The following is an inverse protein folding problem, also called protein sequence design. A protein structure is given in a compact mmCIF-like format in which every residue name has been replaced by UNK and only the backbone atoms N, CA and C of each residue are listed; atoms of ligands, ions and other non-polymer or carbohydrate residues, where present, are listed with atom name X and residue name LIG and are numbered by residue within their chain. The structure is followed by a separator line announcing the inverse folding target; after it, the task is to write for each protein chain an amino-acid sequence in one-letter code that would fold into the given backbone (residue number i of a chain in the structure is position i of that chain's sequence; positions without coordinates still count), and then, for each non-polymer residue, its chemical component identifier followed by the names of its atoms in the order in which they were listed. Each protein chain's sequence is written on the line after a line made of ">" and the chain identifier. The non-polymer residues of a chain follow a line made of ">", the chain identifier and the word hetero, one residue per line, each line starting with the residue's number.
data_IF_127014365214
#
_entry.id   IF_127014365214
#
_cell.length_a   1.000
_cell.length_b   1.000
_cell.length_c   1.000
_cell.angle_alpha   90.00
_cell.angle_beta   90.00
_cell.angle_gamma   90.00
#
_symmetry.space_group_name_H-M   'P 1'
#
loop_
_entity.id
_entity.type
_entity.pdbx_description
1 polymer ?
#
# COMPACT_ATOMS: atom_id res chain seq x y z
N UNK A 1 22.56 -5.71 -11.96
CA UNK A 1 21.57 -5.00 -11.29
C UNK A 1 22.12 -3.89 -9.49
N UNK A 2 22.09 -2.58 -9.99
CA UNK A 2 22.50 -2.31 -8.54
C UNK A 2 20.79 -2.11 -7.58
N UNK A 3 21.48 -2.25 -5.95
CA UNK A 3 20.38 -2.60 -5.01
C UNK A 3 20.94 -1.68 -3.96
N UNK A 4 20.20 -1.22 -3.57
CA UNK A 4 20.35 -0.24 -2.32
C UNK A 4 18.67 -0.38 -1.44
N UNK A 5 19.07 -1.55 -0.66
CA UNK A 5 17.75 -1.17 0.48
C UNK A 5 18.36 -2.48 1.34
N UNK A 6 18.36 -2.40 3.02
CA UNK A 6 18.24 -3.50 3.88
C UNK A 6 16.91 -3.93 4.68
N UNK A 7 17.05 -4.62 5.73
CA UNK A 7 15.81 -4.94 6.48
C UNK A 7 16.53 -3.77 7.71
N UNK A 8 15.80 -2.80 7.97
CA UNK A 8 15.95 -1.93 9.39
C UNK A 8 16.73 -0.72 8.86
N UNK A 9 16.84 -0.38 7.93
CA UNK A 9 17.77 0.53 7.53
C UNK A 9 16.80 2.20 8.13
N UNK A 10 17.57 3.17 8.68
CA UNK A 10 16.81 4.47 9.37
C UNK A 10 15.83 5.11 7.89
N UNK A 11 15.46 5.96 8.41
CA UNK A 11 14.61 6.75 7.16
C UNK A 11 15.43 7.60 6.62
N UNK A 12 16.79 8.30 7.32
CA UNK A 12 17.53 8.88 6.93
C UNK A 12 17.94 7.97 5.24
N UNK A 13 18.47 6.86 5.58
CA UNK A 13 19.25 5.52 4.52
C UNK A 13 18.20 5.46 3.79
N UNK A 14 16.89 5.32 4.01
CA UNK A 14 15.61 4.90 3.33
C UNK A 14 15.70 5.84 2.02
N UNK A 15 15.77 7.16 2.19
CA UNK A 15 15.65 8.68 0.98
C UNK A 15 16.79 8.37 1.36
N UNK A 16 18.12 7.73 1.66
CA UNK A 16 19.71 7.79 0.21
C UNK A 16 19.39 6.66 -0.56
N UNK A 17 18.90 6.09 -0.13
CA UNK A 17 18.73 4.72 -0.83
C UNK A 17 17.79 5.02 -2.07
N UNK A 18 16.43 5.68 -2.08
CA UNK A 18 15.50 6.11 -2.80
C UNK A 18 16.28 7.25 -3.90
N UNK A 19 17.30 8.22 -3.47
CA UNK A 19 17.78 8.78 -4.26
C UNK A 19 19.24 8.37 -5.43
N UNK A 20 20.06 6.93 -4.48
CA UNK A 20 20.66 5.98 -5.25
C UNK A 20 20.01 5.25 -6.60
N UNK A 21 18.91 4.94 -6.10
CA UNK A 21 18.02 4.37 -6.93
C UNK A 21 17.76 5.23 -8.33
N UNK A 22 17.36 6.47 -8.19
CA UNK A 22 17.75 7.19 -9.28
C UNK A 22 18.50 7.89 -9.64
N UNK A 23 19.63 7.40 -9.29
CA UNK A 23 20.54 8.23 -9.37
C UNK A 23 21.64 7.37 -10.88
N UNK A 24 21.57 7.44 -12.28
CA UNK A 24 22.29 6.67 -12.89
C UNK A 24 23.64 7.05 -13.24
N UNK A 25 24.44 6.18 -14.03
CA UNK A 25 25.83 7.00 -14.73
C UNK A 25 25.96 7.90 -15.59
N UNK A 26 26.62 8.64 -15.68
CA UNK A 26 27.19 10.27 -16.39
C UNK A 26 26.07 11.21 -15.74
N UNK A 27 25.47 11.39 -14.80
CA UNK A 27 24.50 12.35 -14.19
C UNK A 27 23.19 11.64 -14.71
N UNK A 28 22.79 10.46 -15.16
CA UNK A 28 21.63 10.29 -15.80
C UNK A 28 20.96 10.46 -14.66
N UNK A 29 19.17 10.23 -14.93
CA UNK A 29 17.96 9.28 -14.18
C UNK A 29 17.51 8.77 -14.79
N UNK A 30 16.24 8.22 -14.41
CA UNK A 30 16.08 6.88 -14.88
C UNK A 30 14.84 7.64 -16.27
N UNK A 31 14.75 6.58 -17.12
CA UNK A 31 13.26 6.80 -18.24
C UNK A 31 12.12 6.28 -17.98
N UNK A 32 12.09 5.02 -17.03
CA UNK A 32 10.71 5.07 -16.50
C UNK A 32 10.81 4.26 -14.73
N UNK A 33 9.80 4.60 -14.26
CA UNK A 33 9.91 4.30 -13.08
C UNK A 33 9.17 3.33 -12.47
N UNK A 34 9.33 1.95 -12.01
CA UNK A 34 8.19 1.10 -11.69
C UNK A 34 7.94 2.12 -10.09
N UNK A 35 7.04 2.29 -9.05
CA UNK A 35 6.57 2.73 -7.73
C UNK A 35 5.95 2.15 -7.11
N UNK A 36 5.84 1.84 -5.58
CA UNK A 36 5.17 1.45 -4.89
C UNK A 36 4.63 2.27 -3.86
N UNK A 37 3.62 3.16 -3.89
CA UNK A 37 3.61 4.22 -2.59
C UNK A 37 3.85 5.37 -3.44
N UNK A 38 4.59 5.70 -4.24
CA UNK A 38 4.85 6.88 -4.85
C UNK A 38 5.84 7.77 -4.63
N UNK A 39 6.77 7.03 -3.51
CA UNK A 39 7.93 8.14 -3.03
C UNK A 39 9.02 8.44 -3.92
N UNK A 40 9.42 7.36 -4.97
CA UNK A 40 10.23 8.11 -6.08
C UNK A 40 9.91 9.62 -6.39
N UNK A 41 8.55 9.03 -7.22
CA UNK A 41 7.68 9.94 -8.06
C UNK A 41 8.03 10.98 -7.25
N UNK A 42 7.17 10.94 -5.93
CA UNK A 42 7.40 12.31 -4.76
C UNK A 42 8.92 13.41 -4.78
N UNK A 43 10.00 12.50 -5.01
CA UNK A 43 10.80 12.85 -4.53
C UNK A 43 11.38 13.69 -5.98
N UNK A 44 11.11 13.53 -6.92
CA UNK A 44 11.56 13.39 -8.07
C UNK A 44 10.52 14.73 -8.05
N UNK A 45 9.37 14.69 -8.17
CA UNK A 45 8.63 16.32 -8.15
C UNK A 45 8.76 17.32 -7.02
N UNK A 46 9.03 17.06 -6.56
CA UNK A 46 9.14 18.04 -5.23
C UNK A 46 11.03 18.35 -5.41
N UNK A 47 11.70 17.43 -5.73
CA UNK A 47 12.96 18.16 -6.17
C UNK A 47 12.97 19.28 -7.90
N UNK A 48 11.92 18.70 -8.55
CA UNK A 48 11.83 20.08 -9.53
C UNK A 48 10.99 20.90 -9.06
N UNK A 49 10.14 20.78 -8.05
CA UNK A 49 9.45 22.38 -7.41
C UNK A 49 10.36 22.90 -6.89
N UNK A 50 11.07 22.30 -6.21
CA UNK A 50 12.36 22.97 -5.52
C UNK A 50 13.29 23.93 -6.55
N UNK A 51 13.66 23.29 -7.66
CA UNK A 51 14.77 23.85 -8.68
C UNK A 51 13.99 25.05 -9.50
N UNK A 52 12.22 24.85 -9.40
CA UNK A 52 11.46 26.06 -9.95
C UNK A 52 11.17 27.10 -8.76
N UNK A 53 11.95 26.58 -7.66
CA UNK A 53 11.48 28.24 -6.44
C UNK A 53 10.58 27.99 -5.68
N UNK A 54 10.05 26.42 -5.56
CA UNK A 54 9.32 26.44 -4.55
C UNK A 54 10.01 26.34 -2.88
N UNK A 55 10.02 27.24 -2.03
CA UNK A 55 10.13 27.06 -0.37
C UNK A 55 9.92 26.30 0.55
N UNK A 56 9.53 25.04 -0.34
CA UNK A 56 8.57 23.74 0.59
C UNK A 56 9.46 23.26 1.59
N UNK A 57 11.09 23.19 1.10
CA UNK A 57 12.03 22.14 1.41
C UNK A 57 12.89 23.17 2.62
N UNK A 58 12.56 24.46 2.48
CA UNK A 58 13.30 25.27 4.10
C UNK A 58 12.29 25.77 4.57
N UNK A 59 10.93 24.73 4.66
CA UNK A 59 10.42 24.93 6.34
C UNK A 59 10.39 23.43 6.71
N UNK A 60 10.33 23.83 8.17
CA UNK A 60 10.15 22.52 9.10
C UNK A 60 9.07 21.59 9.12
N UNK A 61 9.71 20.41 8.64
CA UNK A 61 8.86 18.71 8.49
C UNK A 61 7.67 18.93 9.15
N UNK A 62 6.67 18.14 8.54
CA UNK A 62 5.48 17.76 9.60
C UNK A 62 5.98 16.71 10.24
N UNK A 63 6.37 15.67 9.95
CA UNK A 63 7.04 14.31 10.56
C UNK A 63 8.79 14.63 10.35
N UNK A 64 9.12 13.39 10.87
CA UNK A 64 10.47 13.18 10.75
C UNK A 64 10.91 12.67 9.69
N UNK A 65 9.93 11.97 8.69
CA UNK A 65 10.45 11.33 7.52
C UNK A 65 10.07 12.80 6.64
N UNK A 66 9.03 13.15 6.57
CA UNK A 66 9.08 14.82 5.83
C UNK A 66 10.49 15.56 6.01
N UNK A 67 11.12 15.74 7.17
CA UNK A 67 11.91 16.33 7.54
C UNK A 67 13.34 16.01 6.39
N UNK A 68 13.22 14.42 6.75
CA UNK A 68 14.83 13.69 5.83
C UNK A 68 14.74 14.05 4.42
N UNK A 69 13.32 13.42 3.96
CA UNK A 69 13.04 14.37 2.16
C UNK A 69 13.82 15.98 2.59
N UNK A 70 13.32 16.62 2.86
CA UNK A 70 13.62 18.30 2.54
C UNK A 70 14.84 18.06 2.94
N UNK A 71 15.78 17.44 3.72
CA UNK A 71 16.96 17.73 4.14
C UNK A 71 18.09 17.15 2.70
N UNK A 72 17.29 15.69 2.46
CA UNK A 72 18.23 15.35 1.40
C UNK A 72 17.79 16.16 -0.35
N UNK A 73 16.75 16.91 -0.33
CA UNK A 73 16.44 17.71 -1.11
C UNK A 73 17.40 18.93 -1.51
N UNK A 74 17.79 19.77 -0.25
CA UNK A 74 18.55 20.49 -0.10
C UNK A 74 20.32 20.27 -0.43
N UNK A 75 20.36 19.18 0.21
CA UNK A 75 22.17 18.86 0.51
C UNK A 75 21.59 18.47 -1.77
N UNK A 76 21.29 17.81 -2.30
CA UNK A 76 21.27 17.68 -3.68
C UNK A 76 21.08 18.53 -4.44
N UNK A 77 20.47 19.71 -4.04
CA UNK A 77 20.47 21.20 -5.07
C UNK A 77 21.47 21.88 -4.49
N UNK A 78 22.11 21.78 -3.78
CA UNK A 78 23.51 22.05 -2.92
C UNK A 78 24.46 21.64 -4.43
N UNK A 79 24.75 20.56 -4.27
CA UNK A 79 25.15 19.50 -4.97
C UNK A 79 25.62 19.76 -6.58
N UNK A 80 23.82 20.03 -6.85
CA UNK A 80 23.86 20.13 -8.37
C UNK A 80 22.21 21.09 -8.75
N UNK A 81 22.04 22.07 -8.54
CA UNK A 81 20.60 22.96 -8.82
C UNK A 81 19.93 22.68 -10.28
N UNK A 82 19.92 21.67 -10.65
CA UNK A 82 19.43 21.31 -12.26
C UNK A 82 19.79 20.04 -12.43
N UNK A 83 19.56 19.16 -11.18
CA UNK A 83 19.69 17.53 -11.24
C UNK A 83 18.15 17.13 -11.62
N UNK A 84 17.38 17.67 -10.95
CA UNK A 84 15.59 17.70 -11.15
C UNK A 84 15.17 18.19 -12.46
N UNK A 85 15.81 19.25 -13.14
CA UNK A 85 15.16 19.44 -14.40
C UNK A 85 15.66 18.28 -15.10
N UNK A 86 17.21 17.92 -15.38
CA UNK A 86 17.49 17.34 -16.34
C UNK A 86 16.85 15.74 -16.29
N UNK A 87 16.73 15.00 -14.95
CA UNK A 87 16.11 14.10 -14.94
C UNK A 87 14.87 13.98 -15.28
N UNK A 88 13.54 14.79 -15.14
CA UNK A 88 12.64 15.16 -16.14
C UNK A 88 12.45 15.48 -17.59
N UNK A 89 13.60 15.41 -17.82
CA UNK A 89 13.90 15.19 -19.24
C UNK A 89 13.61 14.45 -20.19
N UNK A 90 14.29 13.57 -19.03
CA UNK A 90 14.58 11.66 -20.02
C UNK A 90 13.62 10.83 -19.58
N UNK A 91 13.04 11.09 -18.49
CA UNK A 91 11.61 10.56 -17.60
C UNK A 91 10.43 10.63 -18.77
N UNK A 92 9.93 9.40 -19.07
CA UNK A 92 8.93 9.02 -19.98
C UNK A 92 7.69 8.14 -19.27
N UNK A 93 7.76 8.11 -17.90
CA UNK A 93 6.45 7.70 -17.21
C UNK A 93 6.80 7.11 -15.63
N UNK A 94 5.70 6.73 -15.49
CA UNK A 94 5.90 5.84 -13.97
C UNK A 94 4.67 4.56 -13.76
N UNK A 95 4.72 3.57 -13.78
CA UNK A 95 3.54 2.97 -13.23
C UNK A 95 3.62 2.39 -12.00
N UNK A 96 2.79 2.69 -11.19
CA UNK A 96 2.05 2.81 -9.94
C UNK A 96 1.39 1.60 -9.34
N UNK A 97 1.80 0.80 -8.10
CA UNK A 97 1.49 0.28 -7.38
C UNK A 97 0.05 -0.32 -6.80
N UNK A 98 0.06 0.71 -5.95
CA UNK A 98 -0.66 0.88 -4.97
C UNK A 98 -1.97 1.93 -4.73
N UNK A 99 -2.87 1.47 -3.93
CA UNK A 99 -3.68 2.26 -3.59
C UNK A 99 -3.39 3.92 -3.06
N UNK A 100 -2.61 3.90 -2.55
CA UNK A 100 -2.29 5.04 -1.63
C UNK A 100 -0.69 6.32 -3.04
N UNK A 101 -0.26 5.48 -3.65
CA UNK A 101 0.92 6.01 -4.62
C UNK A 101 -0.29 6.29 -5.96
N UNK A 102 -0.97 5.62 -6.06
CA UNK A 102 -2.75 5.94 -7.37
C UNK A 102 -2.95 7.63 -7.08
N UNK A 103 -3.69 7.58 -5.51
CA UNK A 103 -3.94 8.45 -5.05
C UNK A 103 -3.58 9.75 -4.98
N UNK A 104 -1.78 9.89 -4.64
CA UNK A 104 -0.92 11.17 -4.74
C UNK A 104 -0.90 11.10 -6.10
N UNK A 105 -0.82 10.46 -7.13
CA UNK A 105 -0.95 10.92 -9.52
C UNK A 105 -2.14 11.39 -9.68
N UNK A 106 -3.52 10.98 -9.06
CA UNK A 106 -4.77 11.78 -9.20
C UNK A 106 -4.79 13.15 -8.79
N UNK A 107 -4.10 13.17 -7.09
CA UNK A 107 -3.92 14.39 -6.68
C UNK A 107 -2.83 15.47 -7.59
N UNK A 108 -1.99 15.10 -7.77
CA UNK A 108 -1.14 15.60 -8.85
C UNK A 108 -1.78 16.23 -10.33
N UNK A 109 -2.27 15.10 -10.85
CA UNK A 109 -2.80 15.43 -11.63
C UNK A 109 -4.28 16.54 -12.42
N UNK A 110 -5.05 16.51 -10.56
CA UNK A 110 -6.10 17.55 -10.34
C UNK A 110 -5.53 18.59 -10.39
N UNK A 111 -4.14 18.62 -9.82
CA UNK A 111 -3.89 20.03 -9.51
C UNK A 111 -2.57 20.58 -10.72
N UNK A 112 -2.77 19.75 -11.78
CA UNK A 112 -1.80 20.17 -12.85
C UNK A 112 -0.39 20.31 -12.92
N UNK A 113 -0.22 19.24 -11.71
CA UNK A 113 1.16 19.80 -11.47
C UNK A 113 2.42 17.80 -12.01
N UNK A 114 1.41 16.94 -12.11
CA UNK A 114 2.01 15.80 -12.77
C UNK A 114 2.96 16.03 -14.14
N UNK A 115 4.15 15.48 -13.39
CA UNK A 115 5.21 15.66 -14.65
C UNK A 115 5.22 15.05 -16.06
N UNK A 116 4.96 13.33 -15.94
CA UNK A 116 5.28 12.33 -16.96
C UNK A 116 3.81 11.72 -16.92
N UNK A 117 3.18 11.28 -17.99
CA UNK A 117 2.21 10.06 -17.81
C UNK A 117 2.40 9.05 -16.94
N UNK A 118 1.26 8.97 -16.42
CA UNK A 118 1.43 7.17 -14.96
C UNK A 118 0.23 6.02 -15.57
N UNK A 119 0.35 5.37 -14.78
CA UNK A 119 0.12 3.60 -15.57
C UNK A 119 -0.52 3.55 -14.19
N UNK A 120 -1.89 3.46 -13.27
CA UNK A 120 -2.33 2.67 -12.41
C UNK A 120 -2.09 1.68 -12.70
N UNK A 121 -1.69 0.54 -12.09
CA UNK A 121 -1.40 -0.90 -12.02
C UNK A 121 -2.52 -1.29 -10.83
N UNK A 122 -2.61 -0.18 -9.55
CA UNK A 122 -3.79 -0.87 -8.40
C UNK A 122 -4.80 -1.26 -9.28
N UNK A 123 -5.45 -0.70 -10.04
CA UNK A 123 -7.04 -0.58 -10.26
C UNK A 123 -6.87 -1.62 -11.66
N UNK A 124 -5.96 -2.15 -12.06
CA UNK A 124 -6.23 -3.17 -12.67
C UNK A 124 -7.09 -4.52 -11.99
N UNK A 125 -7.67 -5.47 -12.74
CA UNK A 125 -8.76 -6.36 -11.69
C UNK A 125 -7.73 -7.31 -11.59
N UNK A 126 -6.82 -7.79 -11.96
CA UNK A 126 -6.24 -8.81 -11.76
C UNK A 126 -4.83 -8.13 -10.80
N UNK A 127 -4.67 -7.26 -10.25
CA UNK A 127 -4.37 -6.42 -9.13
C UNK A 127 -5.49 -6.36 -7.77
N UNK A 128 -5.59 -5.27 -8.11
CA UNK A 128 -6.96 -4.81 -6.78
C UNK A 128 -7.57 -5.97 -6.05
N UNK A 129 -8.12 -6.84 -6.89
CA UNK A 129 -8.88 -8.21 -6.47
C UNK A 129 -8.07 -9.30 -6.04
N UNK A 130 -6.96 -9.34 -6.57
CA UNK A 130 -5.84 -10.52 -5.99
C UNK A 130 -5.02 -10.27 -5.05
N UNK A 131 -4.19 -9.41 -5.50
CA UNK A 131 -3.47 -8.64 -4.16
C UNK A 131 -3.62 -8.22 -3.21
N UNK A 132 -4.36 -7.05 -3.19
CA UNK A 132 -5.00 -6.64 -2.32
C UNK A 132 -5.68 -7.57 -1.19
N UNK A 133 -6.60 -8.22 -2.22
CA UNK A 133 -7.95 -9.21 -1.50
C UNK A 133 -7.00 -10.72 -0.92
N UNK A 134 -6.19 -11.28 -1.69
CA UNK A 134 -5.51 -12.49 -1.33
C UNK A 134 -4.33 -12.49 -1.15
N UNK A 135 -3.47 -11.75 -1.11
CA UNK A 135 -2.21 -11.89 -0.81
C UNK A 135 -2.72 -11.15 0.80
N UNK A 136 -3.44 -10.21 1.23
CA UNK A 136 -3.59 -10.17 2.77
C UNK A 136 -3.75 -10.84 3.47
N UNK A 137 -5.26 -11.68 2.65
CA UNK A 137 -5.75 -13.02 3.23
C UNK A 137 -4.75 -13.88 4.00
N UNK A 138 -3.23 -13.77 3.13
CA UNK A 138 -2.51 -14.93 3.38
C UNK A 138 -1.43 -14.07 4.42
N UNK A 139 -0.85 -12.77 4.24
CA UNK A 139 0.13 -12.59 4.79
C UNK A 139 0.34 -11.84 6.01
N UNK A 140 -1.44 -11.17 6.35
CA UNK A 140 -1.75 -10.37 7.78
C UNK A 140 -1.16 -12.00 9.24
N UNK A 141 -2.12 -13.02 8.92
CA UNK A 141 -1.94 -14.14 9.86
C UNK A 141 -0.95 -14.37 9.72
N UNK A 142 0.19 -14.28 8.65
CA UNK A 142 1.55 -14.97 8.90
C UNK A 142 2.30 -13.60 9.61
N UNK A 143 1.99 -12.42 9.60
CA UNK A 143 2.73 -11.68 10.16
C UNK A 143 2.47 -11.94 11.66
N UNK A 144 0.94 -11.94 12.14
CA UNK A 144 0.97 -11.71 13.30
C UNK A 144 1.47 -13.18 13.99
N UNK A 145 1.39 -14.54 13.51
CA UNK A 145 1.61 -15.88 13.66
C UNK A 145 3.32 -15.42 14.13
N UNK A 146 3.94 -14.97 13.10
CA UNK A 146 5.51 -14.65 13.66
C UNK A 146 5.89 -13.62 14.42
N UNK A 147 5.03 -12.41 14.71
CA UNK A 147 5.06 -11.93 15.28
C UNK A 147 5.01 -12.09 16.87
N UNK A 148 4.10 -12.80 17.26
CA UNK A 148 3.61 -13.34 18.76
C UNK A 148 2.91 -14.90 18.83
N UNK A 149 3.01 -15.31 17.68
CA UNK A 149 2.69 -16.49 18.23
C UNK A 149 1.08 -17.34 18.85
N UNK A 150 0.76 -15.93 18.94
CA UNK A 150 -0.97 -15.97 19.40
C UNK A 150 -1.90 -16.54 19.00
N UNK A 151 -2.99 -17.18 19.78
CA UNK A 151 -3.28 -18.34 18.86
C UNK A 151 -4.96 -17.01 18.76
N UNK A 152 -5.01 -17.33 17.72
CA UNK A 152 -6.08 -16.40 17.16
C UNK A 152 -7.43 -16.82 17.34
N UNK A 153 -7.98 -18.10 17.12
CA UNK A 153 -9.50 -18.81 17.92
C UNK A 153 -9.73 -18.06 19.11
N UNK A 154 -10.97 -17.81 18.68
CA UNK A 154 -12.12 -17.39 19.79
C UNK A 154 -11.51 -15.82 20.33
N UNK A 155 -10.17 -15.43 19.78
CA UNK A 155 -10.37 -13.82 20.19
C UNK A 155 -11.35 -12.74 19.25
N UNK A 156 -11.45 -11.31 19.90
CA UNK A 156 -12.03 -10.75 18.73
C UNK A 156 -10.55 -10.07 18.37
N UNK A 157 -11.15 -10.04 16.97
CA UNK A 157 -9.98 -9.08 15.77
C UNK A 157 -10.84 -8.16 14.82
N UNK A 158 -10.69 -6.96 15.68
CA UNK A 158 -11.10 -5.49 14.55
C UNK A 158 -10.29 -4.80 13.84
N UNK A 159 -10.89 -4.81 12.72
CA UNK A 159 -10.63 -4.37 11.33
C UNK A 159 -11.07 -3.27 10.81
N UNK A 160 -10.23 -2.03 10.82
CA UNK A 160 -10.54 -0.55 10.58
C UNK A 160 -10.40 -0.52 9.19
N UNK A 161 -11.29 -0.59 8.41
CA UNK A 161 -11.39 -0.50 6.87
C UNK A 161 -12.41 -1.92 6.69
N UNK A 162 -13.01 -2.11 5.47
CA UNK A 162 -13.46 -3.20 4.83
C UNK A 162 -13.21 -2.97 2.91
N UNK A 163 -12.71 -1.85 2.62
CA UNK A 163 -12.11 -2.34 0.93
C UNK A 163 -11.35 -3.65 0.83
N UNK A 164 -10.90 -3.35 -0.35
CA UNK A 164 -10.25 -4.79 -0.78
C UNK A 164 -9.31 -5.66 0.19
N UNK A 165 -8.14 -4.32 0.77
CA UNK A 165 -7.22 -5.45 2.18
C UNK A 165 -8.12 -5.90 3.31
N UNK A 166 -9.27 -5.05 3.73
CA UNK A 166 -9.95 -5.38 4.81
C UNK A 166 -10.81 -6.69 4.53
N UNK A 167 -11.31 -6.82 3.65
CA UNK A 167 -12.17 -7.85 3.19
C UNK A 167 -11.21 -9.33 2.98
N UNK A 168 -10.07 -9.33 2.98
CA UNK A 168 -9.08 -10.37 3.04
C UNK A 168 -8.43 -10.55 4.32
N UNK A 169 -8.12 -9.28 5.29
CA UNK A 169 -7.66 -9.45 6.66
C UNK A 169 -9.14 -10.36 7.64
N UNK A 170 -10.16 -10.04 7.13
CA UNK A 170 -11.16 -10.64 7.90
C UNK A 170 -11.66 -11.87 7.17
N UNK A 171 -11.86 -12.07 6.07
CA UNK A 171 -11.95 -13.72 5.44
C UNK A 171 -10.66 -14.62 6.22
N UNK A 172 -9.37 -14.11 6.22
CA UNK A 172 -8.37 -14.72 7.21
C UNK A 172 -8.46 -14.81 8.61
N UNK A 173 -8.77 -14.07 9.51
CA UNK A 173 -9.08 -13.66 10.77
C UNK A 173 -10.05 -14.67 10.65
N UNK A 174 -11.12 -14.93 10.35
CA UNK A 174 -12.41 -15.88 10.77
C UNK A 174 -12.11 -17.08 10.08
N UNK A 175 -11.10 -17.47 9.09
CA UNK A 175 -10.29 -18.34 8.60
C UNK A 175 -10.02 -19.14 10.12
N UNK A 176 -9.31 -18.54 10.82
CA UNK A 176 -8.65 -19.08 12.16
C UNK A 176 -9.35 -19.14 12.89
N UNK A 177 -10.54 -18.74 13.07
CA UNK A 177 -11.77 -19.10 14.19
C UNK A 177 -11.94 -17.31 15.31
N UNK A 178 -11.13 -16.56 14.47
CA UNK A 178 -11.67 -15.50 15.48
C UNK A 178 -12.86 -14.89 15.24
N UNK A 179 -13.83 -14.11 15.90
CA UNK A 179 -14.39 -13.50 15.98
C UNK A 179 -14.42 -11.84 15.68
N UNK A 180 -14.59 -11.47 14.24
CA UNK A 180 -14.30 -10.61 13.40
C UNK A 180 -15.38 -9.56 13.46
N UNK A 181 -14.50 -8.28 14.13
CA UNK A 181 -15.70 -6.97 13.86
C UNK A 181 -15.46 -5.88 13.09
N UNK A 182 -15.85 -5.27 12.52
CA UNK A 182 -15.50 -4.61 11.47
C UNK A 182 -16.05 -2.76 11.50
N UNK A 183 -15.35 -1.98 11.00
CA UNK A 183 -15.16 -0.52 11.58
C UNK A 183 -15.13 -0.19 10.48
N UNK A 184 -16.00 0.83 9.70
CA UNK A 184 -16.56 1.47 8.58
C UNK A 184 -16.95 2.67 8.41
N UNK A 185 -16.66 3.65 7.26
CA UNK A 185 -17.19 5.00 7.14
C UNK A 185 -18.27 5.00 5.72
N UNK A 186 -17.47 3.96 4.88
CA UNK A 186 -18.70 3.74 3.78
C UNK A 186 -19.54 3.04 3.95
N UNK A 187 -21.18 3.26 3.83
CA UNK A 187 -21.74 2.42 4.27
C UNK A 187 -22.24 1.13 2.93
N UNK A 188 -21.62 1.28 2.07
CA UNK A 188 -21.37 -0.25 0.98
C UNK A 188 -20.72 -0.99 1.40
N UNK A 189 -19.65 -0.57 1.90
CA UNK A 189 -18.79 -1.70 2.52
C UNK A 189 -18.79 -2.59 3.84
N UNK A 190 -19.65 -0.97 4.40
CA UNK A 190 -20.32 -1.68 6.04
C UNK A 190 -21.52 -2.77 6.20
N UNK A 191 -22.05 -2.28 4.45
CA UNK A 191 -23.28 -3.41 4.23
C UNK A 191 -22.83 -4.89 4.27
N UNK A 192 -21.93 -4.73 2.99
CA UNK A 192 -21.09 -5.67 2.54
C UNK A 192 -20.35 -6.49 3.91
N UNK A 193 -19.91 -5.92 5.03
CA UNK A 193 -19.52 -6.72 6.02
C UNK A 193 -20.83 -7.21 6.74
N UNK A 194 -21.38 -6.36 6.95
CA UNK A 194 -22.81 -6.68 7.81
C UNK A 194 -23.12 -8.12 6.83
N UNK A 195 -23.03 -8.39 5.78
CA UNK A 195 -24.23 -9.42 4.94
C UNK A 195 -23.32 -10.24 5.26
N UNK A 196 -22.10 -10.37 4.91
CA UNK A 196 -20.78 -11.74 5.29
C UNK A 196 -21.54 -12.57 7.01
N UNK A 197 -21.76 -11.72 7.97
CA UNK A 197 -21.80 -12.18 9.03
C UNK A 197 -20.92 -11.27 10.31
N UNK A 198 -20.37 -10.14 9.92
CA UNK A 198 -19.33 -9.88 10.92
C UNK A 198 -19.98 -8.44 11.59
N UNK A 199 -19.99 -8.31 12.68
CA UNK A 199 -20.42 -7.13 13.75
C UNK A 199 -19.49 -5.90 13.02
N UNK A 200 -20.55 -4.51 12.42
CA UNK A 200 -20.04 -3.26 12.37
C UNK A 200 -20.25 -2.64 13.39
N UNK A 201 -19.23 -2.06 13.99
CA UNK A 201 -19.38 -0.81 15.02
C UNK A 201 -18.28 -0.01 15.27
N UNK A 202 -18.18 1.20 15.98
CA UNK A 202 -17.03 1.97 15.98
C UNK A 202 -16.16 1.00 16.53
N UNK A 203 -14.77 1.98 16.61
CA UNK A 203 -13.83 1.64 17.29
C UNK A 203 -13.45 1.63 18.82
N UNK A 204 -14.55 2.82 19.57
CA UNK A 204 -14.15 3.09 20.40
C UNK A 204 -15.15 2.61 21.48
N UNK A 205 -16.79 1.50 20.30
CA UNK A 205 -17.32 0.34 20.91
C UNK A 205 -16.59 -0.82 21.39
N UNK A 206 -15.64 -1.08 20.99
CA UNK A 206 -14.43 -2.29 20.74
C UNK A 206 -13.64 -1.90 21.66
N UNK A 207 -13.28 -0.81 22.37
CA UNK A 207 -12.13 -0.64 23.55
C UNK A 207 -12.48 -1.33 24.92
N UNK A 208 -11.09 -2.15 25.58
CA UNK A 208 -11.74 -2.88 26.41
C UNK A 208 -11.78 -4.23 26.63
N UNK A 209 -12.30 -5.14 25.61
CA UNK A 209 -13.03 -6.14 24.97
C UNK A 209 -12.14 -7.08 23.70
N UNK A 210 -11.33 -5.97 22.31
CA UNK A 210 -11.06 -6.17 21.13
C UNK A 210 -9.52 -6.90 21.68
N UNK A 211 -8.92 -7.84 21.66
CA UNK A 211 -7.53 -8.20 21.39
C UNK A 211 -6.68 -7.83 20.12
N UNK A 212 -7.38 -7.70 18.98
CA UNK A 212 -6.53 -7.51 17.84
C UNK A 212 -6.71 -6.86 17.21
N UNK A 213 -6.37 -5.23 16.90
CA UNK A 213 -6.74 -4.23 15.96
C UNK A 213 -5.68 -4.41 15.23
N UNK A 214 -6.49 -4.07 13.83
CA UNK A 214 -6.03 -4.24 11.96
C UNK A 214 -6.56 -2.78 11.63
N UNK A 215 -5.54 -2.16 11.11
CA UNK A 215 -5.63 -0.51 10.22
C UNK A 215 -5.54 -1.19 8.62
N UNK A 216 -6.53 -0.82 7.94
CA UNK A 216 -6.51 -1.56 6.23
C UNK A 216 -7.23 -0.39 5.44
N UNK A 217 -7.16 0.96 5.93
CA UNK A 217 -7.80 1.95 5.80
C UNK A 217 -7.11 2.94 4.37
N UNK A 218 -6.27 3.31 4.68
CA UNK A 218 -5.21 4.08 3.61
C UNK A 218 -5.53 5.25 4.32
N UNK A 219 -5.95 5.58 5.54
CA UNK A 219 -6.27 7.20 5.74
C UNK A 219 -5.08 6.97 6.81
N UNK A 220 -5.46 8.37 7.75
CA UNK A 220 -4.48 8.85 8.91
C UNK A 220 -5.55 8.84 10.37
N UNK A 221 -4.48 8.74 11.45
CA UNK A 221 -5.02 8.88 12.62
C UNK A 221 -6.26 8.07 13.24
N UNK A 222 -6.40 6.54 12.70
CA UNK A 222 -7.70 5.97 12.60
C UNK A 222 -7.57 5.13 13.85
N UNK A 223 -6.46 4.66 14.64
CA UNK A 223 -6.17 4.29 15.83
C UNK A 223 -5.33 5.85 16.58
N UNK A 224 -5.65 6.11 17.20
CA UNK A 224 -5.34 7.72 18.19
C UNK A 224 -4.53 7.30 19.75
N UNK A 225 -3.70 8.05 19.90
CA UNK A 225 -3.37 7.58 21.52
C UNK A 225 -4.44 7.39 22.46
N UNK A 226 -5.42 8.31 22.56
CA UNK A 226 -6.54 7.83 23.23
C UNK A 226 -7.19 6.41 23.17
N UNK A 227 -7.48 5.81 21.52
CA UNK A 227 -7.87 4.37 21.26
C UNK A 227 -7.07 3.65 22.65
N UNK A 228 -5.32 3.43 22.16
CA UNK A 228 -4.75 2.80 22.60
C UNK A 228 -4.89 3.12 24.28
N UNK A 229 -5.14 4.00 25.06
CA UNK A 229 -5.11 4.27 26.09
C UNK A 229 -6.40 3.31 27.11
N UNK A 230 -7.68 3.10 25.80
CA UNK A 230 -8.35 2.45 26.60
C UNK A 230 -8.58 0.67 26.03
N UNK A 231 -7.54 0.54 25.20
CA UNK A 231 -7.66 -0.99 24.97
C UNK A 231 -7.54 -2.18 26.11
N UNK A 232 -7.58 -3.23 25.72
CA UNK A 232 -7.68 -4.19 26.63
C UNK A 232 -6.70 -4.84 26.75
N UNK A 233 -5.68 -5.33 28.19
CA UNK A 233 -4.68 -5.17 28.66
C UNK A 233 -3.95 -6.90 27.83
N UNK A 234 -2.86 -6.62 27.31
CA UNK A 234 -2.32 -7.39 25.78
C UNK A 234 -3.32 -7.72 24.99
N UNK A 235 -3.65 -6.08 24.21
CA UNK A 235 -4.20 -5.99 22.75
C UNK A 235 -2.96 -6.13 22.38
N UNK A 236 -3.64 -6.50 20.68
CA UNK A 236 -2.37 -6.51 19.51
C UNK A 236 -2.70 -5.82 18.54
N UNK A 237 -1.87 -4.35 18.50
CA UNK A 237 -2.11 -3.36 17.41
C UNK A 237 -1.37 -3.35 16.04
N UNK A 238 -1.74 -3.73 14.63
CA UNK A 238 -0.92 -3.70 14.05
C UNK A 238 -1.64 -2.48 12.36
N UNK A 239 -0.28 -2.37 11.53
CA UNK A 239 -1.25 -1.49 10.54
C UNK A 239 -0.85 -2.89 9.45
N UNK A 240 -1.75 -3.06 8.27
CA UNK A 240 -1.63 -3.23 6.66
C UNK A 240 -1.99 -2.78 5.61
N UNK A 241 -2.28 -1.20 6.09
CA UNK A 241 -2.59 -0.41 4.69
C UNK A 241 -1.22 0.45 4.77
N UNK A 242 -1.46 1.51 4.95
CA UNK A 242 -0.36 2.57 4.53
C UNK A 242 0.28 3.01 5.24
N UNK A 243 1.80 3.23 5.11
CA UNK A 243 2.95 3.78 5.74
C UNK A 243 2.67 3.40 7.22
N UNK A 244 2.96 4.37 8.23
CA UNK A 244 2.58 4.58 9.60
C UNK A 244 2.05 5.80 10.34
N UNK A 245 1.09 6.13 9.43
CA UNK A 245 0.28 6.97 9.75
C UNK A 245 -1.46 6.71 10.06
N UNK A 246 -1.56 5.46 9.61
CA UNK A 246 -2.84 5.05 10.41
C UNK A 246 -2.84 4.82 11.66
N UNK A 247 -2.01 4.74 12.57
CA UNK A 247 -1.61 4.71 13.61
C UNK A 247 -0.96 5.68 14.67
N UNK A 248 -1.56 6.50 15.67
CA UNK A 248 -0.56 7.27 16.42
C UNK A 248 0.68 6.91 16.93
N UNK A 249 1.45 6.38 16.53
CA UNK A 249 2.91 5.76 17.13
C UNK A 249 3.59 6.89 17.75
N UNK A 250 4.10 7.93 16.77
CA UNK A 250 4.85 9.27 17.14
C UNK A 250 4.32 9.62 18.83
N UNK A 251 3.19 10.01 18.86
CA UNK A 251 2.42 10.63 20.28
C UNK A 251 2.29 9.46 21.23
N UNK A 252 2.46 8.41 20.60
CA UNK A 252 2.52 7.05 21.66
C UNK A 252 4.08 7.34 22.33
N UNK A 253 5.25 7.28 21.23
CA UNK A 253 6.63 7.38 21.63
C UNK A 253 7.27 8.63 22.82
N UNK A 254 6.15 9.96 22.63
CA UNK A 254 6.63 11.10 23.40
C UNK A 254 5.80 10.86 24.32
N UNK A 255 4.97 10.08 24.85
CA UNK A 255 4.92 9.85 26.51
C UNK A 255 5.61 9.20 27.32
N UNK A 256 6.24 9.98 27.97
CA UNK A 256 7.32 9.74 29.26
C UNK A 256 6.61 8.97 30.34
N UNK A 257 5.34 8.81 30.59
CA UNK A 257 4.46 7.94 31.45
C UNK A 257 4.72 6.01 31.06
N UNK A 258 4.35 6.27 29.85
CA UNK A 258 4.62 5.20 28.91
C UNK A 258 5.58 4.12 29.05
N UNK A 259 5.85 2.87 29.01
CA UNK A 259 7.39 2.22 29.28
C UNK A 259 6.93 1.63 27.63
N UNK A 260 8.26 1.65 26.80
CA UNK A 260 8.45 0.94 25.56
C UNK A 260 9.34 -0.19 25.97
N UNK A 261 9.04 -1.37 26.02
CA UNK A 261 10.41 -2.77 25.40
C UNK A 261 10.06 -3.42 24.51
N UNK A 262 11.54 -2.94 23.75
CA UNK A 262 11.25 -3.91 22.70
C UNK A 262 11.73 -5.68 23.12
N UNK A 263 10.16 -6.66 22.49
CA UNK A 263 10.75 -7.85 22.65
C UNK A 263 11.43 -8.70 21.85
N UNK A 264 11.37 -8.04 20.45
CA UNK A 264 12.57 -8.56 19.61
C UNK A 264 12.03 -7.82 18.04
N UNK A 265 12.82 -7.99 17.18
CA UNK A 265 12.56 -6.61 15.93
C UNK A 265 11.55 -6.72 15.52
N UNK A 266 10.91 -5.50 15.08
CA UNK A 266 9.49 -4.89 14.75
C UNK A 266 8.64 -5.46 15.97
N UNK A 267 8.51 -5.97 17.03
CA UNK A 267 7.42 -6.03 18.34
C UNK A 267 7.57 -5.35 19.45
N UNK A 268 7.10 -4.25 19.87
CA UNK A 268 7.61 -3.82 21.01
C UNK A 268 6.30 -3.61 21.80
N UNK A 269 6.47 -4.04 23.20
CA UNK A 269 5.50 -3.77 24.21
C UNK A 269 5.39 -2.43 24.73
N UNK A 270 4.39 -2.35 25.23
CA UNK A 270 4.00 -0.68 25.79
C UNK A 270 3.16 -0.91 27.19
N UNK A 271 3.90 -0.37 28.02
CA UNK A 271 3.13 -0.03 29.61
C UNK A 271 2.61 1.24 29.90
N UNK A 272 1.46 1.18 30.16
CA UNK A 272 0.74 2.07 30.19
C UNK A 272 0.47 2.72 32.35
N UNK A 273 0.25 3.86 32.41
CA UNK A 273 0.27 4.22 33.42
C UNK A 273 -0.51 3.50 34.78
N UNK A 274 -1.34 2.75 34.41
CA UNK A 274 -1.98 1.71 34.71
C UNK A 274 -2.48 0.25 35.16
N UNK A 275 -0.98 0.17 34.33
CA UNK A 275 -0.44 -1.09 34.59
C UNK A 275 -0.61 -2.44 33.31
N UNK A 276 -1.67 -1.60 32.78
CA UNK A 276 -2.36 -2.64 31.20
C UNK A 276 -0.97 -2.46 29.99
N UNK A 277 -1.22 -3.42 29.22
CA UNK A 277 0.23 -3.29 28.44
C UNK A 277 -0.43 -3.39 26.81
N UNK A 278 0.04 -3.19 25.76
CA UNK A 278 -0.16 -3.66 24.16
C UNK A 278 0.93 -3.93 23.68
N UNK A 279 0.56 -4.45 22.75
CA UNK A 279 2.01 -4.98 21.48
C UNK A 279 2.01 -4.40 20.44
N UNK A 280 2.68 -3.59 20.38
CA UNK A 280 2.93 -2.80 18.40
C UNK A 280 3.66 -3.45 17.74
N UNK A 281 2.75 -3.75 16.36
CA UNK A 281 3.81 -4.89 15.51
C UNK A 281 4.38 -3.82 14.35
N UNK A 282 5.40 -4.02 14.04
CA UNK A 282 6.53 -3.31 12.63
C UNK A 282 6.46 -2.07 13.08
N UNK A 283 6.27 -1.24 14.34
CA UNK A 283 6.13 0.13 14.94
C UNK A 283 4.99 1.23 14.24
N UNK A 284 3.73 0.27 13.39
CA UNK A 284 2.75 0.73 13.12
C UNK A 284 2.87 0.82 11.53
N UNK A 285 4.31 0.22 11.50
CA UNK A 285 3.93 0.07 9.76
C UNK A 285 3.79 -1.28 9.18
N UNK A 286 3.77 -1.40 7.84
CA UNK A 286 3.53 -2.79 7.03
C UNK A 286 3.31 -4.10 7.81
N UNK A 287 2.71 -4.72 8.53
CA UNK A 287 2.74 -5.97 9.65
C UNK A 287 3.25 -6.84 8.62
N UNK A 288 2.42 -7.36 7.39
CA UNK A 288 2.94 -8.79 6.53
C UNK A 288 4.52 -8.52 6.14
N UNK A 289 5.19 -7.45 5.99
CA UNK A 289 6.16 -7.24 5.51
C UNK A 289 6.99 -6.95 6.47
N UNK A 290 7.05 -6.49 7.29
CA UNK A 290 7.55 -5.86 8.62
C UNK A 290 7.87 -7.43 9.37
N UNK A 291 6.76 -8.13 9.53
CA UNK A 291 6.98 -9.00 10.55
C UNK A 291 7.22 -10.51 9.95
N UNK A 292 6.57 -10.92 8.58
CA UNK A 292 6.67 -11.75 7.65
C UNK A 292 7.54 -11.46 6.41
N UNK A 293 7.19 -11.75 5.04
CA UNK A 293 7.57 -12.04 4.03
C UNK A 293 6.68 -11.43 2.91
N UNK A 294 5.58 -10.76 3.52
CA UNK A 294 4.64 -10.14 2.42
C UNK A 294 3.80 -11.13 1.54
N UNK A 295 3.12 -11.04 0.46
CA UNK A 295 2.68 -11.48 0.00
C UNK A 295 2.66 -12.77 -0.97
N UNK A 296 2.28 -13.95 -1.30
CA UNK A 296 3.00 -15.00 -1.76
C UNK A 296 3.46 -15.10 -3.55
N UNK A 297 4.56 -15.30 -3.48
CA UNK A 297 4.57 -15.33 -5.35
C UNK A 297 3.55 -15.41 -5.99
N UNK A 298 3.09 -16.42 -5.74
CA UNK A 298 1.59 -16.46 -6.94
C UNK A 298 0.31 -15.35 -7.27
N UNK A 299 -0.12 -14.75 -5.91
CA UNK A 299 -0.43 -13.73 -6.19
C UNK A 299 1.11 -12.37 -6.94
N UNK A 300 1.90 -12.01 -5.92
CA UNK A 300 2.03 -10.86 -7.06
C UNK A 300 2.52 -11.07 -7.98
N UNK A 301 2.91 -12.42 -8.93
CA UNK A 301 2.70 -12.91 -10.17
C UNK A 301 1.48 -12.19 -11.02
N UNK A 302 0.31 -11.75 -10.74
CA UNK A 302 -0.02 -10.97 -11.37
C UNK A 302 0.18 -9.61 -11.19
N UNK A 303 0.41 -8.85 -9.82
CA UNK A 303 0.70 -7.97 -9.45
C UNK A 303 1.94 -7.42 -10.75
N UNK A 304 3.09 -8.46 -10.56
CA UNK A 304 4.36 -8.36 -11.88
C UNK A 304 4.27 -8.23 -13.17
N UNK A 305 3.59 -8.88 -13.46
CA UNK A 305 2.71 -9.50 -14.76
C UNK A 305 1.87 -7.41 -15.35
N UNK A 306 0.94 -7.38 -14.31
CA UNK A 306 0.84 -5.95 -15.25
C UNK A 306 1.71 -4.75 -15.16
N UNK A 307 2.74 -4.48 -13.81
CA UNK A 307 3.98 -3.44 -13.56
C UNK A 307 4.82 -3.75 -15.22
N UNK A 308 5.53 -4.88 -15.54
CA UNK A 308 5.97 -5.64 -16.89
C UNK A 308 5.12 -4.85 -18.13
N UNK A 309 3.72 -5.39 -17.98
CA UNK A 309 2.98 -4.39 -19.28
C UNK A 309 2.91 -2.75 -18.88
N UNK A 310 2.73 -2.48 -17.88
CA UNK A 310 2.87 -0.90 -18.12
C UNK A 310 4.26 -0.60 -18.38
N UNK A 311 5.14 -1.07 -17.86
CA UNK A 311 6.26 -0.32 -18.39
C UNK A 311 6.59 -0.67 -19.86
N UNK A 312 6.42 -2.25 -20.47
CA UNK A 312 6.31 -1.99 -21.99
C UNK A 312 5.25 -1.06 -22.78
N UNK A 313 4.28 -0.80 -22.32
CA UNK A 313 3.14 0.11 -22.92
C UNK A 313 3.81 1.51 -22.82
N UNK A 314 4.22 2.25 -21.63
CA UNK A 314 4.84 3.04 -21.28
C UNK A 314 5.66 3.83 -22.27
N UNK A 315 7.14 2.60 -22.87
CA UNK A 315 8.26 2.56 -23.55
C UNK A 315 7.65 2.24 -24.80
N UNK A 316 7.00 1.65 -25.05
CA UNK A 316 6.16 1.95 -26.81
C UNK A 316 5.17 3.29 -26.74
N UNK A 317 5.03 4.11 -26.20
CA UNK A 317 3.97 4.87 -26.35
C UNK A 317 4.89 6.50 -25.60
N UNK A 318 6.21 6.21 -25.45
CA UNK A 318 6.76 7.37 -25.05
C UNK A 318 7.27 8.41 -25.51
N UNK A 319 6.70 8.61 -26.93
CA UNK A 319 6.52 9.80 -28.01
C UNK A 319 5.16 10.00 -27.78
N UNK A 320 4.35 9.41 -27.62
CA UNK A 320 2.87 9.49 -27.66
C UNK A 320 1.65 10.22 -26.68
N UNK A 321 2.30 9.10 -25.67
CA UNK A 321 1.11 9.42 -24.16
C UNK A 321 1.56 11.19 -23.90
N UNK A 322 0.33 11.57 -24.14
CA UNK A 322 0.33 12.73 -22.53
C UNK A 322 0.63 13.02 -21.14
N UNK A 323 0.50 13.26 -20.95
CA UNK A 323 0.64 13.55 -19.24
C UNK A 323 -0.61 13.21 -18.98
N UNK A 324 -0.93 12.45 -17.39
CA UNK A 324 -2.00 11.78 -17.40
C UNK A 324 -1.99 10.52 -16.73
N UNK A 325 -3.03 9.91 -15.80
CA UNK A 325 -3.24 8.44 -15.38
C UNK A 325 -4.23 8.00 -16.12
N UNK A 326 -3.54 6.79 -16.90
CA UNK A 326 -4.14 5.58 -17.08
C UNK A 326 -4.12 4.48 -16.14
N UNK A 327 -4.89 3.94 -16.93
CA UNK A 327 -4.93 2.49 -16.42
C UNK A 327 -5.01 1.25 -17.73
N UNK A 328 -4.64 0.31 -17.32
CA UNK A 328 -4.05 -0.98 -18.40
C UNK A 328 -5.40 -0.95 -19.26
N UNK A 329 -5.43 -2.13 -20.34
CA UNK A 329 -6.77 -2.05 -20.81
C UNK A 329 -7.10 -3.60 -20.43
N UNK A 330 -8.55 -3.54 -20.51
CA UNK A 330 -9.04 -5.33 -20.19
C UNK A 330 -8.92 -6.26 -21.19
N UNK A 331 -8.59 -5.99 -22.28
CA UNK A 331 -8.07 -7.61 -22.34
C UNK A 331 -6.70 -7.94 -22.09
N UNK A 332 -5.20 -6.79 -21.37
CA UNK A 332 -4.40 -7.28 -20.99
C UNK A 332 -4.77 -7.55 -19.54
N UNK A 333 -5.73 -7.07 -18.88
CA UNK A 333 -6.00 -7.79 -17.57
C UNK A 333 -6.52 -9.17 -17.94
N UNK A 334 -7.34 -9.46 -18.66
CA UNK A 334 -7.85 -10.88 -18.87
C UNK A 334 -6.53 -11.32 -19.50
N UNK A 335 -5.68 -11.51 -20.11
CA UNK A 335 -4.62 -12.00 -20.23
C UNK A 335 -3.55 -12.35 -19.11
N UNK A 336 -3.71 -11.74 -18.22
CA UNK A 336 -2.88 -11.85 -16.98
C UNK A 336 -3.38 -12.72 -16.04
N UNK A 337 -4.68 -12.97 -16.23
CA UNK A 337 -5.67 -13.66 -15.35
C UNK A 337 -5.44 -15.04 -16.18
N UNK A 338 -5.14 -14.71 -17.40
CA UNK A 338 -4.91 -16.32 -18.30
C UNK A 338 -3.80 -17.23 -18.17
N UNK A 339 -2.78 -16.22 -18.61
CA UNK A 339 -1.21 -16.94 -17.71
C UNK A 339 -1.63 -17.67 -16.68
N UNK A 340 -2.31 -17.38 -15.69
CA UNK A 340 -2.07 -17.89 -14.72
C UNK A 340 -3.05 -19.45 -14.18
N UNK A 341 -4.01 -19.14 -15.24
CA UNK A 341 -4.76 -20.54 -15.01
C UNK A 341 -4.29 -22.08 -15.25
N UNK A 342 -3.51 -21.73 -15.96
CA UNK A 342 -2.94 -23.00 -15.94
C UNK A 342 -2.45 -23.92 -14.91
N UNK A 343 -1.85 -23.10 -14.52
CA UNK A 343 -0.88 -23.37 -12.98
C UNK A 343 -1.33 -24.12 -11.97
N UNK A 344 -2.65 -23.38 -11.74
CA UNK A 344 -3.87 -23.99 -11.24
C UNK A 344 -4.49 -25.20 -11.39
N UNK A 345 -4.57 -25.43 -12.66
CA UNK A 345 -5.36 -26.42 -13.24
C UNK A 345 -6.71 -26.22 -13.38
N UNK A 346 -6.73 -24.43 -14.03
CA UNK A 346 -8.52 -24.58 -14.21
C UNK A 346 -8.24 -23.92 -15.83
N UNK A 347 -9.25 -25.00 -16.49
CA UNK A 347 -9.88 -25.15 -17.47
C UNK A 347 -11.05 -24.01 -18.02
N UNK A 348 -10.56 -23.23 -19.08
CA UNK A 348 -11.72 -22.11 -19.69
C UNK A 348 -12.22 -22.70 -20.86
N UNK A 349 -13.58 -22.29 -20.20
CA UNK A 349 -14.74 -22.91 -21.83
C UNK A 349 -14.51 -21.51 -22.64
N UNK A 350 -14.76 -22.31 -23.81
CA UNK A 350 -14.47 -21.04 -24.96
C UNK A 350 -16.05 -21.19 -25.32
N UNK A 351 -16.08 -19.83 -25.63
CA UNK A 351 -17.87 -19.16 -26.30
C UNK A 351 -17.61 -19.40 -27.85
N UNK A 352 -18.69 -20.41 -28.14
CA UNK A 352 -19.03 -20.67 -29.56
C UNK A 352 -19.46 -19.34 -30.13
N UNK A 353 -19.13 -19.28 -31.58
CA UNK A 353 -19.83 -18.37 -32.25
C UNK A 353 -21.45 -17.30 -32.08
N UNK A 354 -22.26 -18.28 -31.82
CA UNK A 354 -23.71 -18.23 -31.50
C UNK A 354 -23.82 -16.96 -30.26
N UNK A 355 -22.70 -17.57 -29.22
CA UNK A 355 -23.11 -17.10 -27.63
C UNK A 355 -21.99 -15.67 -27.76
N UNK A 356 -21.30 -15.74 -28.64
CA UNK A 356 -20.52 -14.21 -28.76
C UNK A 356 -21.10 -13.34 -29.47
N UNK A 357 -22.33 -14.00 -30.29
CA UNK A 357 -22.71 -12.24 -31.05
C UNK A 357 -24.41 -12.44 -29.92
N UNK A 358 -24.97 -13.51 -29.27
CA UNK A 358 -25.55 -12.96 -28.46
C UNK A 358 -25.35 -12.19 -27.47
N UNK A 359 -23.99 -12.06 -26.86
CA UNK A 359 -23.53 -11.89 -25.77
C UNK A 359 -23.48 -10.31 -26.19
N UNK A 360 -22.67 -10.30 -27.62
CA UNK A 360 -22.32 -8.96 -28.08
C UNK A 360 -20.93 -8.66 -28.07
N UNK A 361 -19.89 -9.67 -27.78
CA UNK A 361 -18.48 -9.51 -27.19
C UNK A 361 -17.90 -10.68 -28.15
N UNK A 362 -16.70 -10.72 -28.48
CA UNK A 362 -15.92 -11.07 -29.09
C UNK A 362 -15.55 -12.51 -28.47
N UNK A 363 -15.13 -13.69 -28.91
CA UNK A 363 -15.00 -14.68 -28.47
C UNK A 363 -13.38 -14.50 -27.52
N UNK A 364 -12.38 -14.28 -28.10
CA UNK A 364 -11.30 -13.95 -27.75
C UNK A 364 -11.67 -12.90 -25.91
N UNK A 365 -12.74 -12.56 -26.21
CA UNK A 365 -12.20 -10.68 -25.11
C UNK A 365 -12.41 -9.67 -25.53
N UNK A 366 -12.53 -8.20 -25.02
CA UNK A 366 -12.98 -8.26 -23.91
C UNK A 366 -13.87 -9.01 -23.48
N UNK A 367 -14.37 -9.34 -22.04
CA UNK A 367 -15.78 -10.54 -21.79
C UNK A 367 -17.17 -9.55 -20.82
N UNK A 368 -16.13 -8.15 -20.40
CA UNK A 368 -16.98 -7.30 -19.77
C UNK A 368 -16.81 -5.70 -19.93
N UNK A 369 -17.54 -4.72 -19.68
CA UNK A 369 -17.91 -3.43 -19.90
C UNK A 369 -16.68 -3.13 -18.64
N UNK A 370 -16.42 -1.79 -19.63
CA UNK A 370 -15.50 -0.91 -18.60
C UNK A 370 -15.98 -0.82 -17.13
N UNK A 371 -17.26 -0.71 -16.62
CA UNK A 371 -17.40 -0.04 -15.52
C UNK A 371 -17.89 -1.45 -14.98
N UNK A 372 -17.77 -2.78 -14.96
CA UNK A 372 -17.97 -4.09 -14.37
C UNK A 372 -17.30 -3.91 -13.35
N UNK A 373 -17.87 -4.14 -12.23
CA UNK A 373 -16.94 -4.39 -10.83
C UNK A 373 -16.41 -5.72 -10.22
N UNK A 374 -16.71 -6.85 -10.82
CA UNK A 374 -16.60 -7.99 -10.29
C UNK A 374 -16.73 -8.42 -9.35
#
# INVERSE_FOLDING_TARGET
>A
VPVFAWKGESLEEYWWCTNQAISFPDGKGPQLVVDDGGDVTLLIHKGYQLEEGSDWAKSPGASKEEQCIKDLLLEVNRENPFRWHEMVKAWRGVSEETTTGVHRLYKMQQQNQLLVPAINVNDSVTKSKFDNLYGCRHSLVDGLNRALDVMIAGKVAVICGYGDVGKGCAQSLRGQGARVVITEIDPINALQAAMEGYQVTTLEDTLGWGDIYVTTTGNVDVITLAHMEGMKNQAIVCNIGHFDNEIQVDPLNDRKDIQRTNIKPQVDKYTFPDGHEIFMLAEGRLVNLGCATGHPSFVMSNSFSNQVLAQLDLWNNKDTYKVGVYVLSKQLDEEVARLHLQKIGVKLTTLSAKQAEYLGVPVGGPYKSEHYRY
#
